data_IF_705585595218
#
_entry.id   IF_705585595218
#
_cell.length_a   1.000
_cell.length_b   1.000
_cell.length_c   1.000
_cell.angle_alpha   90.00
_cell.angle_beta   90.00
_cell.angle_gamma   90.00
#
_symmetry.space_group_name_H-M   'P 1'
#
loop_
_entity.id
_entity.type
_entity.pdbx_description
1 polymer ?
#
# COMPACT_ATOMS: atom_id res chain seq x y z
N UNK A 1 -41.87 32.86 47.49
CA UNK A 1 -42.14 31.73 47.58
C UNK A 1 -43.10 31.15 46.32
N UNK A 2 -42.73 30.32 45.45
CA UNK A 2 -42.30 29.03 45.59
C UNK A 2 -41.48 28.73 44.31
N UNK A 3 -40.07 28.52 44.65
CA UNK A 3 -39.32 27.89 44.01
C UNK A 3 -39.27 26.60 43.32
N UNK A 4 -39.96 26.29 42.31
CA UNK A 4 -40.26 24.92 41.88
C UNK A 4 -39.89 24.43 40.12
N UNK A 5 -38.50 23.92 39.92
CA UNK A 5 -38.53 22.93 39.12
C UNK A 5 -39.25 22.28 37.45
N UNK A 6 -38.40 23.06 36.48
CA UNK A 6 -38.40 22.22 35.28
C UNK A 6 -36.91 22.70 34.13
N UNK A 7 -36.04 22.49 34.46
CA UNK A 7 -35.39 21.85 33.43
C UNK A 7 -34.81 21.02 33.29
N UNK A 8 -34.35 20.88 31.95
CA UNK A 8 -33.75 19.48 31.75
C UNK A 8 -34.80 18.08 30.82
N UNK A 9 -35.63 18.89 29.67
CA UNK A 9 -36.17 17.98 28.85
C UNK A 9 -36.84 18.65 27.22
N UNK A 10 -35.26 18.90 26.68
CA UNK A 10 -35.36 19.60 25.20
C UNK A 10 -33.88 18.89 24.37
N UNK A 11 -33.56 17.90 24.75
CA UNK A 11 -32.04 17.87 24.21
C UNK A 11 -32.03 16.32 23.80
N UNK A 12 -32.67 15.57 22.45
CA UNK A 12 -32.29 13.80 22.68
C UNK A 12 -33.42 13.69 21.51
N UNK A 13 -33.22 14.27 20.17
CA UNK A 13 -34.20 13.65 19.36
C UNK A 13 -33.44 14.05 17.60
N UNK A 14 -32.12 13.89 17.97
CA UNK A 14 -31.20 13.83 16.70
C UNK A 14 -30.01 12.84 17.15
N UNK A 15 -30.21 11.45 17.44
CA UNK A 15 -29.14 11.01 17.48
C UNK A 15 -29.56 9.30 16.91
N UNK A 16 -30.50 9.07 15.93
CA UNK A 16 -31.16 8.02 15.34
C UNK A 16 -31.10 7.60 14.06
N UNK A 17 -30.01 7.89 13.52
CA UNK A 17 -29.24 7.46 12.22
C UNK A 17 -27.88 8.05 11.94
N UNK A 18 -27.05 7.26 11.53
CA UNK A 18 -26.60 6.49 10.93
C UNK A 18 -25.63 5.78 11.71
N UNK A 19 -25.03 4.46 12.21
CA UNK A 19 -24.74 3.86 12.48
C UNK A 19 -24.89 2.71 11.60
N UNK A 20 -23.53 3.33 10.45
CA UNK A 20 -23.34 2.27 9.91
C UNK A 20 -22.28 1.42 10.49
N UNK A 21 -22.79 0.07 10.40
CA UNK A 21 -21.36 -0.56 10.89
C UNK A 21 -20.22 -0.40 10.24
N UNK A 22 -18.92 0.00 10.52
CA UNK A 22 -17.48 0.39 9.93
C UNK A 22 -17.54 -0.83 9.56
N UNK A 23 -17.60 -2.19 10.08
CA UNK A 23 -16.96 -3.18 9.54
C UNK A 23 -17.28 -3.39 7.81
N UNK A 24 -18.50 -2.54 7.52
CA UNK A 24 -18.78 -2.94 5.93
C UNK A 24 -17.91 -2.43 4.91
N UNK A 25 -16.88 -1.33 5.58
CA UNK A 25 -16.60 -0.71 4.49
C UNK A 25 -15.30 -1.21 4.10
N UNK A 26 -14.02 -2.19 4.87
CA UNK A 26 -13.30 -2.84 4.66
C UNK A 26 -13.43 -4.77 3.57
N UNK A 27 -14.85 -4.53 3.06
CA UNK A 27 -15.28 -5.93 3.11
C UNK A 27 -15.86 -5.79 1.58
N UNK A 28 -16.18 -4.91 0.81
CA UNK A 28 -15.78 -4.84 -0.31
C UNK A 28 -15.43 -5.20 -1.29
N UNK A 29 -15.92 -5.49 -3.05
CA UNK A 29 -15.29 -5.72 -3.91
C UNK A 29 -14.37 -4.67 -4.40
N UNK A 30 -13.92 -3.46 -4.13
CA UNK A 30 -12.73 -2.92 -4.28
C UNK A 30 -11.84 -3.39 -3.52
N UNK A 31 -11.81 -3.77 -2.08
CA UNK A 31 -10.98 -3.94 -1.10
C UNK A 31 -10.19 -5.22 -1.61
N UNK A 32 -10.82 -6.11 -1.94
CA UNK A 32 -9.93 -7.63 -2.06
C UNK A 32 -9.10 -7.05 -3.39
N UNK A 33 -10.15 -6.96 -4.80
CA UNK A 33 -9.14 -6.12 -6.04
C UNK A 33 -7.98 -5.47 -5.62
N UNK A 34 -7.81 -3.71 -4.89
CA UNK A 34 -7.28 -3.58 -4.72
C UNK A 34 -5.99 -4.21 -4.10
N UNK A 35 -6.26 -5.02 -2.85
CA UNK A 35 -5.03 -5.20 -2.27
C UNK A 35 -4.06 -6.33 -3.11
N UNK A 36 -4.84 -6.85 -3.73
CA UNK A 36 -4.66 -8.13 -4.86
C UNK A 36 -3.56 -7.51 -5.91
N UNK A 37 -4.20 -6.36 -6.35
CA UNK A 37 -3.67 -5.51 -7.52
C UNK A 37 -2.31 -4.62 -6.84
N UNK A 38 -2.62 -4.09 -5.76
CA UNK A 38 -0.91 -3.63 -5.29
C UNK A 38 -0.03 -4.66 -5.25
N UNK A 39 -0.33 -6.10 -4.63
CA UNK A 39 1.02 -6.99 -4.48
C UNK A 39 1.25 -7.57 -6.00
N UNK A 40 0.33 -7.37 -7.29
CA UNK A 40 0.72 -8.14 -8.57
C UNK A 40 1.57 -6.67 -9.06
N UNK A 41 1.48 -5.80 -8.84
CA UNK A 41 2.49 -4.51 -9.71
C UNK A 41 3.82 -4.45 -9.00
N UNK A 42 3.65 -4.95 -7.66
CA UNK A 42 5.04 -5.15 -7.33
C UNK A 42 5.90 -5.83 -7.80
N UNK A 43 4.99 -6.61 -8.28
CA UNK A 43 6.58 -7.82 -9.14
C UNK A 43 6.31 -7.51 -11.17
N UNK A 44 5.68 -6.76 -11.05
CA UNK A 44 5.11 -6.57 -12.84
C UNK A 44 4.52 -7.46 -13.37
N UNK A 45 3.53 -7.95 -12.99
CA UNK A 45 2.34 -9.12 -13.73
C UNK A 45 0.89 -8.03 -13.76
N UNK A 46 -0.04 -7.94 -14.33
CA UNK A 46 -1.15 -7.40 -14.58
C UNK A 46 -1.73 -7.41 -13.73
N UNK A 47 -3.33 -6.31 -13.55
CA UNK A 47 -3.88 -6.19 -12.21
C UNK A 47 -5.00 -7.86 -12.98
N UNK A 48 -5.72 -7.59 -11.64
CA UNK A 48 -6.80 -8.44 -11.65
C UNK A 48 -7.72 -7.73 -11.71
N UNK A 49 -9.46 -8.98 -12.87
CA UNK A 49 -10.26 -8.01 -13.29
C UNK A 49 -11.39 -8.83 -12.27
N UNK A 50 -12.47 -7.90 -11.55
CA UNK A 50 -13.33 -8.43 -10.55
C UNK A 50 -14.83 -9.00 -11.69
N UNK A 51 -14.96 -10.94 -11.21
CA UNK A 51 -15.77 -11.12 -11.69
C UNK A 51 -16.87 -11.74 -10.89
N UNK A 52 -18.10 -11.75 -11.30
CA UNK A 52 -19.42 -11.68 -10.71
C UNK A 52 -19.51 -13.62 -10.63
N UNK A 53 -19.26 -14.14 -11.50
CA UNK A 53 -18.96 -15.42 -11.67
C UNK A 53 -17.94 -16.22 -10.65
N UNK A 54 -17.05 -15.69 -10.60
CA UNK A 54 -16.09 -16.07 -9.33
C UNK A 54 -16.60 -15.71 -8.24
N UNK A 55 -17.17 -14.45 -8.02
CA UNK A 55 -17.90 -14.40 -6.75
C UNK A 55 -18.67 -15.14 -6.29
N UNK A 56 -19.69 -15.41 -6.91
CA UNK A 56 -20.69 -16.58 -7.27
C UNK A 56 -20.10 -17.93 -6.60
N UNK A 57 -19.00 -18.74 -7.11
CA UNK A 57 -18.00 -19.24 -7.05
C UNK A 57 -17.53 -19.85 -5.81
N UNK A 58 -16.74 -18.09 -5.04
CA UNK A 58 -16.10 -18.08 -4.05
C UNK A 58 -17.47 -18.26 -2.76
N UNK A 59 -18.57 -17.38 -2.98
CA UNK A 59 -19.22 -17.68 -2.18
C UNK A 59 -19.64 -19.20 -1.60
N UNK A 60 -20.01 -19.46 -2.86
CA UNK A 60 -20.60 -21.02 -2.86
C UNK A 60 -19.59 -22.55 -2.21
N UNK A 61 -18.56 -21.50 -2.02
CA UNK A 61 -17.41 -22.78 -1.60
C UNK A 61 -17.49 -22.00 0.39
N UNK A 62 -17.79 -20.89 0.27
CA UNK A 62 -17.49 -20.73 1.92
C UNK A 62 -18.43 -20.69 2.48
N UNK A 63 -19.57 -20.51 1.85
CA UNK A 63 -20.80 -20.20 2.64
C UNK A 63 -21.49 -21.70 3.60
N UNK A 64 -20.93 -22.84 2.83
CA UNK A 64 -21.28 -24.42 3.82
C UNK A 64 -20.42 -24.36 4.92
N UNK A 65 -19.11 -23.78 4.83
CA UNK A 65 -18.07 -23.84 6.01
C UNK A 65 -18.51 -22.95 7.04
N UNK A 66 -19.42 -22.02 6.94
CA UNK A 66 -19.94 -21.12 8.64
C UNK A 66 -20.20 -22.34 9.43
N UNK A 67 -20.43 -23.03 9.54
CA UNK A 67 -21.00 -23.89 10.92
C UNK A 67 -19.95 -24.73 11.66
N UNK A 68 -18.48 -24.74 11.11
CA UNK A 68 -16.94 -25.63 11.32
C UNK A 68 -16.24 -24.01 11.35
N UNK A 69 -16.33 -23.51 10.64
CA UNK A 69 -15.39 -22.30 10.29
C UNK A 69 -13.61 -22.71 10.08
N UNK A 70 -13.63 -23.65 9.01
CA UNK A 70 -12.47 -24.36 8.80
C UNK A 70 -12.22 -24.49 7.44
N UNK A 71 -10.85 -24.02 7.15
CA UNK A 71 -10.40 -24.24 5.53
C UNK A 71 -10.79 -25.87 5.20
N UNK A 72 -11.88 -25.63 4.18
CA UNK A 72 -11.64 -27.28 3.08
C UNK A 72 -11.58 -26.51 2.03
N UNK A 73 -10.45 -27.62 1.58
CA UNK A 73 -10.29 -27.56 -0.24
C UNK A 73 -11.67 -28.16 -1.08
N UNK A 74 -12.24 -27.41 -1.78
CA UNK A 74 -13.04 -27.85 -3.07
C UNK A 74 -12.27 -28.16 -4.42
N UNK A 75 -12.67 -29.58 -4.47
CA UNK A 75 -11.91 -30.22 -5.72
C UNK A 75 -12.29 -29.97 -6.76
N UNK A 76 -12.39 -28.85 -7.09
CA UNK A 76 -13.44 -28.94 -8.34
C UNK A 76 -12.53 -29.19 -9.69
N UNK A 77 -11.60 -30.07 -9.96
CA UNK A 77 -10.90 -30.53 -11.27
C UNK A 77 -9.80 -29.58 -11.36
N UNK A 78 -9.25 -28.56 -10.65
CA UNK A 78 -8.81 -27.57 -10.93
C UNK A 78 -8.84 -26.40 -11.71
N UNK A 79 -10.18 -26.16 -11.98
CA UNK A 79 -10.26 -24.91 -13.04
C UNK A 79 -10.60 -23.97 -12.52
N UNK A 80 -10.25 -23.36 -11.21
CA UNK A 80 -10.00 -21.91 -10.81
C UNK A 80 -8.95 -22.30 -9.81
N UNK A 81 -8.25 -21.14 -9.13
CA UNK A 81 -6.92 -21.13 -8.61
C UNK A 81 -8.19 -20.83 -7.19
N UNK A 82 -7.79 -20.68 -5.84
CA UNK A 82 -8.28 -20.62 -4.71
C UNK A 82 -7.30 -20.25 -3.86
N UNK A 83 -7.11 -19.33 -2.83
CA UNK A 83 -7.02 -18.62 -1.46
C UNK A 83 -8.35 -18.36 -0.54
N UNK A 84 -7.67 -19.35 0.71
CA UNK A 84 -9.14 -19.25 1.66
C UNK A 84 -8.10 -18.60 2.95
N UNK A 85 -8.79 -18.66 3.94
CA UNK A 85 -8.46 -17.40 4.83
C UNK A 85 -9.60 -17.82 6.33
N UNK A 86 -9.15 -18.54 7.37
CA UNK A 86 -10.39 -18.38 8.41
C UNK A 86 -9.74 -18.21 9.37
N UNK A 87 -10.31 -17.19 10.87
CA UNK A 87 -9.63 -17.05 11.81
C UNK A 87 -11.11 -17.34 12.83
N UNK A 88 -10.84 -18.06 14.34
CA UNK A 88 -11.86 -18.32 14.58
C UNK A 88 -12.00 -17.34 16.07
N UNK A 89 -13.16 -16.96 16.21
CA UNK A 89 -13.78 -16.04 17.35
C UNK A 89 -13.27 -14.52 16.99
N UNK A 90 -13.02 -14.41 15.63
CA UNK A 90 -12.99 -12.77 15.36
C UNK A 90 -13.58 -12.30 14.27
N UNK A 91 -14.34 -11.14 14.00
CA UNK A 91 -14.45 -10.16 12.65
C UNK A 91 -13.55 -9.83 12.17
N UNK A 92 -12.67 -10.33 10.77
CA UNK A 92 -11.78 -10.13 10.10
C UNK A 92 -11.84 -9.93 8.75
N UNK A 93 -11.31 -8.52 8.72
CA UNK A 93 -11.18 -7.32 7.40
C UNK A 93 -11.30 -8.09 5.90
N UNK A 94 -11.21 -8.49 4.77
CA UNK A 94 -11.76 -8.88 3.84
C UNK A 94 -9.99 -8.45 3.35
N UNK A 95 -9.63 -7.12 3.31
CA UNK A 95 -7.83 -6.68 3.47
C UNK A 95 -7.02 -7.31 4.01
N UNK A 96 -7.41 -7.80 5.23
CA UNK A 96 -6.18 -8.81 6.20
C UNK A 96 -6.37 -9.97 5.74
N UNK A 97 -6.81 -10.65 5.02
CA UNK A 97 -6.79 -12.03 4.31
C UNK A 97 -5.76 -12.04 3.57
N UNK A 98 -6.07 -11.10 2.26
CA UNK A 98 -5.09 -10.71 0.99
C UNK A 98 -4.20 -10.54 2.66
N UNK A 99 -3.58 -9.66 3.19
CA UNK A 99 -2.54 -9.33 3.75
C UNK A 99 -1.78 -10.22 4.18
N UNK A 100 -2.66 -11.87 4.55
CA UNK A 100 -1.97 -12.93 4.87
C UNK A 100 -1.37 -13.72 4.26
N UNK A 101 -2.02 -13.71 3.00
CA UNK A 101 -1.48 -14.39 1.49
C UNK A 101 -0.08 -13.31 1.16
N UNK A 102 -0.45 -12.20 0.61
CA UNK A 102 0.69 -11.45 0.60
C UNK A 102 1.77 -11.28 0.86
N UNK A 103 1.93 -11.64 2.84
CA UNK A 103 2.98 -11.95 3.65
C UNK A 103 3.91 -12.94 3.24
N UNK A 104 3.39 -13.88 2.54
CA UNK A 104 4.18 -15.06 2.65
C UNK A 104 5.17 -14.90 1.50
N UNK A 105 4.96 -14.10 0.66
CA UNK A 105 6.41 -13.37 0.20
C UNK A 105 7.66 -13.35 0.63
N UNK A 106 7.86 -13.11 2.07
CA UNK A 106 9.13 -13.75 3.10
C UNK A 106 9.31 -14.82 2.30
N UNK A 107 8.68 -15.85 2.21
CA UNK A 107 9.21 -17.00 1.92
C UNK A 107 9.58 -17.74 0.16
N UNK A 108 9.20 -16.82 -1.13
CA UNK A 108 9.67 -16.48 -1.28
C UNK A 108 10.76 -16.12 -2.28
N UNK A 109 11.44 -17.29 -2.71
CA UNK A 109 12.41 -16.82 -3.71
C UNK A 109 12.36 -16.60 -4.77
N UNK A 110 12.65 -15.12 -4.67
CA UNK A 110 12.55 -14.97 -7.01
C UNK A 110 13.54 -15.27 -7.69
N UNK A 111 14.81 -15.39 -7.44
CA UNK A 111 15.94 -15.89 -8.01
C UNK A 111 15.89 -17.51 -8.52
N UNK A 112 15.47 -18.21 -7.85
CA UNK A 112 15.30 -19.69 -7.72
C UNK A 112 13.88 -20.08 -8.27
N UNK A 113 12.76 -19.09 -7.95
CA UNK A 113 11.51 -19.45 -8.52
C UNK A 113 10.69 -20.66 -7.54
N UNK A 114 11.01 -20.19 -6.14
CA UNK A 114 11.13 -21.25 -5.62
C UNK A 114 10.52 -20.98 -4.35
N UNK A 115 9.62 -22.13 -3.44
CA UNK A 115 9.12 -21.16 -2.30
C UNK A 115 10.35 -21.98 -0.51
N UNK A 116 10.57 -21.19 0.22
CA UNK A 116 11.61 -21.32 1.08
C UNK A 116 10.70 -21.98 2.12
N UNK A 117 11.29 -23.54 2.83
CA UNK A 117 9.85 -24.24 3.37
C UNK A 117 9.39 -24.84 2.55
N UNK A 118 9.35 -25.04 0.89
CA UNK A 118 8.69 -26.16 0.56
C UNK A 118 7.22 -24.90 -0.10
N UNK A 119 6.56 -25.75 -0.95
CA UNK A 119 5.62 -25.00 -1.87
C UNK A 119 4.28 -24.55 -1.41
N UNK A 120 4.05 -25.13 -0.21
CA UNK A 120 2.35 -25.02 0.89
C UNK A 120 3.29 -23.46 1.68
N UNK A 121 4.41 -22.71 1.74
CA UNK A 121 4.53 -22.08 2.96
C UNK A 121 4.67 -20.56 1.74
N UNK A 122 4.72 -20.62 0.95
CA UNK A 122 4.56 -19.58 -0.26
C UNK A 122 3.22 -19.24 -1.42
N UNK A 123 2.47 -20.86 -1.42
CA UNK A 123 1.65 -21.19 -2.49
C UNK A 123 0.61 -20.07 -2.43
N UNK A 124 -0.13 -19.16 -1.29
CA UNK A 124 -0.73 -18.24 -1.46
C UNK A 124 -0.57 -17.00 -2.11
N UNK A 125 0.77 -16.67 -1.35
CA UNK A 125 1.57 -15.38 -2.34
C UNK A 125 1.27 -15.67 -3.53
N UNK A 126 1.97 -16.94 -4.39
CA UNK A 126 2.05 -17.23 -5.89
C UNK A 126 1.04 -17.33 -6.07
N UNK A 127 -0.47 -18.02 -5.67
CA UNK A 127 -1.30 -17.37 -6.24
C UNK A 127 -2.26 -16.33 -6.56
N UNK A 128 -1.68 -15.30 -5.36
CA UNK A 128 -1.87 -13.85 -5.38
C UNK A 128 -1.17 -13.25 -6.64
N UNK A 129 -0.33 -13.35 -7.32
CA UNK A 129 1.19 -12.92 -8.04
C UNK A 129 0.83 -13.62 -9.27
N UNK A 130 -0.02 -14.59 -9.51
CA UNK A 130 0.14 -15.54 -10.85
C UNK A 130 -0.15 -14.57 -11.67
N UNK A 131 0.51 -14.34 -12.84
CA UNK A 131 0.86 -13.81 -13.79
C UNK A 131 -0.51 -14.04 -14.76
N UNK A 132 -0.52 -15.39 -14.79
CA UNK A 132 -1.64 -15.75 -15.87
C UNK A 132 -3.37 -15.46 -15.15
N UNK A 133 -3.65 -15.63 -14.26
CA UNK A 133 -4.85 -14.82 -13.46
C UNK A 133 -5.26 -13.65 -13.91
N UNK A 134 -6.50 -13.55 -14.49
CA UNK A 134 -6.90 -12.38 -14.85
C UNK A 134 -8.11 -12.17 -14.35
N UNK A 135 -8.82 -12.93 -13.92
CA UNK A 135 -9.98 -12.35 -13.20
C UNK A 135 -10.22 -13.22 -11.84
N UNK A 136 -10.53 -12.18 -10.60
CA UNK A 136 -10.63 -12.51 -9.13
C UNK A 136 -12.45 -12.59 -8.89
N UNK A 137 -12.46 -13.27 -8.11
CA UNK A 137 -14.16 -12.79 -7.41
C UNK A 137 -13.61 -13.62 -5.62
N UNK A 138 -14.40 -12.89 -4.72
CA UNK A 138 -13.98 -13.60 -3.34
C UNK A 138 -15.25 -13.19 -2.72
N UNK A 139 -15.47 -13.64 -1.87
CA UNK A 139 -16.80 -13.77 -0.40
C UNK A 139 -15.69 -13.90 0.74
N UNK A 140 -16.45 -13.28 1.57
CA UNK A 140 -16.20 -12.98 2.98
C UNK A 140 -17.57 -13.85 3.97
N UNK A 141 -17.58 -14.86 4.70
CA UNK A 141 -18.78 -14.82 5.71
C UNK A 141 -18.15 -14.86 7.38
N UNK A 142 -19.56 -14.45 7.73
CA UNK A 142 -19.47 -15.11 9.31
C UNK A 142 -19.74 -16.04 9.87
N UNK A 143 -18.41 -16.67 10.62
CA UNK A 143 -19.32 -18.22 11.01
C UNK A 143 -20.14 -18.17 12.00
N UNK A 144 -21.17 -19.39 12.47
CA UNK A 144 -21.43 -19.01 13.91
C UNK A 144 -21.05 -19.15 15.16
N UNK A 145 -19.60 -19.74 15.25
CA UNK A 145 -18.92 -19.60 16.45
C UNK A 145 -18.41 -18.01 16.63
N UNK A 146 -18.73 -16.83 15.65
CA UNK A 146 -18.53 -15.57 15.43
C UNK A 146 -17.01 -15.54 15.17
N UNK A 147 -16.38 -16.59 14.26
CA UNK A 147 -15.07 -16.27 13.54
C UNK A 147 -15.35 -15.79 11.97
N UNK A 148 -14.37 -15.64 11.26
CA UNK A 148 -14.50 -15.30 10.07
C UNK A 148 -13.70 -15.80 8.57
N UNK A 149 -14.63 -16.79 7.50
CA UNK A 149 -13.87 -17.08 6.18
C UNK A 149 -13.91 -16.39 5.65
N UNK A 150 -13.44 -16.27 4.58
CA UNK A 150 -12.93 -15.74 3.46
C UNK A 150 -11.76 -16.31 2.25
N UNK A 151 -12.79 -16.51 1.28
CA UNK A 151 -12.66 -16.98 0.34
C UNK A 151 -12.13 -16.57 -0.89
N UNK A 152 -10.92 -16.70 -2.08
CA UNK A 152 -11.18 -15.86 -3.57
C UNK A 152 -10.76 -16.50 -4.26
N UNK A 153 -11.57 -16.60 -5.60
CA UNK A 153 -11.80 -17.23 -6.80
C UNK A 153 -10.71 -16.76 -7.52
N UNK A 154 -9.53 -17.48 -8.34
CA UNK A 154 -9.05 -16.72 -9.60
C UNK A 154 -9.01 -17.44 -10.93
N UNK A 155 -9.07 -17.17 -12.39
CA UNK A 155 -9.37 -17.66 -13.30
C UNK A 155 -8.37 -16.91 -14.34
N UNK A 156 -7.45 -17.48 -15.24
CA UNK A 156 -7.21 -19.09 -15.20
C UNK A 156 -6.67 -18.92 -13.91
N UNK A 157 -6.31 -20.33 -13.49
CA UNK A 157 -5.76 -21.30 -12.02
C UNK A 157 -4.27 -20.16 -11.59
N UNK A 158 -3.90 -20.14 -10.51
CA UNK A 158 -2.64 -20.27 -10.25
C UNK A 158 -2.22 -21.45 -10.14
N UNK A 159 -0.33 -21.82 -9.82
CA UNK A 159 0.09 -21.98 -9.10
C UNK A 159 0.29 -24.02 -9.87
N UNK A 160 0.24 -23.73 -11.55
CA UNK A 160 -0.40 -24.89 -12.59
C UNK A 160 1.41 -25.36 -12.39
N UNK A 161 1.72 -26.74 -12.03
CA UNK A 161 3.04 -27.42 -12.47
C UNK A 161 3.02 -26.67 -13.67
N UNK A 162 4.57 -26.97 -13.78
CA UNK A 162 5.68 -26.72 -14.84
C UNK A 162 5.25 -25.20 -15.52
N UNK A 163 4.91 -24.42 -15.03
CA UNK A 163 4.52 -22.82 -15.40
C UNK A 163 5.45 -22.38 -14.71
N UNK A 164 5.90 -20.83 -15.14
CA UNK A 164 6.67 -20.41 -14.11
C UNK A 164 6.02 -18.61 -14.05
N UNK A 165 6.32 -18.38 -12.60
CA UNK A 165 5.34 -17.33 -11.69
C UNK A 165 5.46 -16.10 -12.74
N UNK A 166 6.78 -15.57 -13.11
CA UNK A 166 7.43 -14.61 -13.72
C UNK A 166 8.29 -15.07 -14.90
N UNK A 167 7.97 -14.25 -15.89
CA UNK A 167 8.77 -14.35 -16.87
C UNK A 167 10.01 -12.97 -16.73
N UNK A 168 11.08 -13.15 -16.57
CA UNK A 168 11.85 -11.93 -16.02
C UNK A 168 12.23 -11.32 -17.57
N UNK A 169 11.08 -10.37 -17.56
CA UNK A 169 11.57 -9.60 -18.68
C UNK A 169 12.56 -8.52 -18.00
N UNK A 170 12.90 -7.72 -17.60
CA UNK A 170 13.28 -6.38 -17.36
C UNK A 170 12.54 -5.18 -18.59
N UNK A 171 12.63 -3.99 -18.26
CA UNK A 171 11.10 -3.44 -18.36
C UNK A 171 10.60 -3.51 -19.94
N UNK A 172 9.63 -3.25 -20.09
CA UNK A 172 8.56 -3.11 -21.19
C UNK A 172 7.32 -2.18 -20.72
N UNK A 173 7.81 -0.86 -21.36
CA UNK A 173 6.45 -0.13 -20.83
C UNK A 173 5.08 -0.80 -20.70
N UNK A 174 4.07 -0.98 -20.02
CA UNK A 174 3.04 -1.54 -19.81
C UNK A 174 2.33 -0.26 -19.60
N UNK A 175 1.53 0.80 -20.26
CA UNK A 175 0.51 1.70 -20.59
C UNK A 175 -0.59 1.32 -19.39
N UNK A 176 -1.07 1.53 -18.24
CA UNK A 176 -1.65 1.07 -17.81
C UNK A 176 -3.01 0.92 -17.78
N UNK A 177 -4.00 0.38 -18.01
CA UNK A 177 -5.19 -0.10 -18.35
C UNK A 177 -6.28 0.84 -17.11
N UNK A 178 -6.78 1.58 -17.07
CA UNK A 178 -7.77 2.32 -16.32
C UNK A 178 -8.85 1.36 -15.80
N UNK A 179 -8.75 1.15 -14.41
CA UNK A 179 -9.77 0.63 -13.82
C UNK A 179 -10.69 1.29 -13.49
N UNK A 180 -11.83 1.85 -13.15
CA UNK A 180 -12.58 2.83 -12.31
C UNK A 180 -12.39 2.31 -10.92
N UNK A 181 -12.00 3.96 -10.28
CA UNK A 181 -11.76 3.85 -8.81
C UNK A 181 -10.90 4.61 -8.11
N UNK A 182 -10.57 5.83 -8.64
CA UNK A 182 -10.09 6.77 -8.05
C UNK A 182 -9.54 8.24 -8.90
N UNK A 183 -10.55 8.50 -9.39
CA UNK A 183 -10.41 9.63 -10.37
C UNK A 183 -9.39 11.02 -9.65
N UNK A 184 -9.57 11.17 -8.31
CA UNK A 184 -8.76 12.31 -7.68
C UNK A 184 -7.21 12.16 -7.45
N UNK A 185 -6.75 10.41 -7.43
CA UNK A 185 -5.58 10.24 -7.12
C UNK A 185 -4.84 10.10 -8.45
N UNK A 186 -5.29 9.33 -9.78
CA UNK A 186 -5.37 9.51 -11.05
C UNK A 186 -5.05 11.04 -11.54
N UNK A 187 -6.38 12.21 -11.66
CA UNK A 187 -6.08 12.98 -11.92
C UNK A 187 -4.70 14.05 -11.24
N UNK A 188 -4.48 13.81 -9.55
CA UNK A 188 -3.56 14.30 -9.08
C UNK A 188 -2.05 13.79 -9.57
N UNK A 189 -2.21 12.83 -9.81
CA UNK A 189 -1.09 11.79 -9.93
C UNK A 189 -0.64 12.05 -11.37
N UNK A 190 -1.29 12.66 -12.23
CA UNK A 190 -0.89 13.12 -13.85
C UNK A 190 -0.58 14.10 -13.65
N UNK A 191 -0.50 15.22 -12.69
CA UNK A 191 0.12 16.48 -12.24
C UNK A 191 1.62 16.46 -12.26
N UNK A 192 1.88 15.13 -12.15
CA UNK A 192 3.28 14.99 -11.14
C UNK A 192 4.73 14.58 -12.22
N UNK A 193 5.50 14.95 -12.07
CA UNK A 193 6.74 14.10 -13.42
C UNK A 193 6.70 12.68 -13.04
N UNK A 194 6.38 11.82 -11.95
CA UNK A 194 6.42 10.45 -11.32
C UNK A 194 5.65 10.38 -11.14
N UNK A 195 4.38 9.83 -12.35
CA UNK A 195 3.26 9.43 -12.23
C UNK A 195 3.01 7.71 -11.59
N UNK A 196 3.84 6.94 -11.76
CA UNK A 196 4.07 5.38 -11.16
C UNK A 196 4.36 5.72 -10.00
N UNK A 197 5.40 6.22 -9.53
CA UNK A 197 5.66 6.58 -8.44
C UNK A 197 4.99 7.23 -7.33
N UNK A 198 4.16 8.46 -7.59
CA UNK A 198 3.01 8.96 -6.91
C UNK A 198 1.59 7.78 -6.91
N UNK A 199 1.29 6.88 -8.23
CA UNK A 199 0.50 6.12 -7.92
C UNK A 199 0.51 4.87 -7.01
N UNK A 200 1.72 4.13 -7.09
CA UNK A 200 2.19 3.61 -6.21
C UNK A 200 2.09 3.94 -4.56
N UNK A 201 2.53 5.25 -4.30
CA UNK A 201 2.65 5.73 -3.36
C UNK A 201 1.74 5.97 -2.09
N UNK A 202 0.83 6.80 -3.36
CA UNK A 202 -0.66 6.63 -2.54
C UNK A 202 -1.36 5.54 -2.31
N UNK A 203 -1.57 4.86 -3.01
CA UNK A 203 -2.83 3.66 -2.96
C UNK A 203 -1.62 2.61 -1.88
N UNK A 204 -0.33 2.95 -1.47
CA UNK A 204 -0.12 1.73 -0.57
C UNK A 204 -0.59 2.36 1.05
N UNK A 205 -1.37 3.78 1.12
CA UNK A 205 -2.13 4.51 2.39
C UNK A 205 -3.72 3.86 1.85
N UNK A 206 -3.99 3.11 2.89
CA UNK A 206 -6.08 2.97 2.39
C UNK A 206 -6.46 4.59 3.10
N UNK A 207 -6.02 5.56 3.95
CA UNK A 207 -6.28 6.88 3.96
C UNK A 207 -6.48 7.49 2.48
N UNK A 208 -5.22 6.98 1.42
CA UNK A 208 -5.40 7.51 0.20
C UNK A 208 -7.16 8.25 -0.50
N UNK A 209 -7.86 7.17 -0.38
CA UNK A 209 -8.94 6.47 -0.95
C UNK A 209 -10.08 7.39 -0.19
N UNK A 210 -9.87 8.19 0.85
CA UNK A 210 -11.50 9.06 1.14
C UNK A 210 -10.51 10.42 1.64
N UNK A 211 -9.85 11.24 0.89
CA UNK A 211 -9.37 12.38 1.43
C UNK A 211 -9.18 13.15 0.07
N UNK A 212 -9.12 14.37 0.50
CA UNK A 212 -8.99 15.31 -0.66
C UNK A 212 -7.59 15.67 -1.17
N UNK A 213 -7.26 16.72 -1.74
CA UNK A 213 -5.86 16.45 -2.65
C UNK A 213 -5.09 17.04 -1.71
N UNK A 214 -4.89 18.19 -0.34
CA UNK A 214 -4.52 18.51 0.48
C UNK A 214 -3.81 16.80 1.74
N UNK A 215 -4.63 15.84 1.70
CA UNK A 215 -4.56 15.07 2.07
C UNK A 215 -3.80 14.28 1.34
N UNK A 216 -3.73 13.82 0.80
CA UNK A 216 -2.89 13.21 -0.83
C UNK A 216 -1.58 13.57 -0.32
N UNK A 217 -1.21 14.92 -0.16
CA UNK A 217 -0.32 15.95 -0.13
C UNK A 217 0.49 15.51 1.18
N UNK A 218 -0.18 15.58 2.29
CA UNK A 218 -0.05 15.11 4.13
C UNK A 218 0.86 13.82 3.49
N UNK A 219 -0.30 12.48 3.02
CA UNK A 219 0.14 11.51 3.12
C UNK A 219 1.71 11.32 1.97
N UNK A 220 1.74 11.92 1.01
CA UNK A 220 3.34 11.87 0.06
C UNK A 220 4.07 12.32 1.63
N UNK A 221 4.52 13.66 2.45
CA UNK A 221 4.93 14.19 2.81
C UNK A 221 5.48 13.56 4.18
N UNK A 222 4.46 12.73 4.51
CA UNK A 222 4.78 11.05 5.82
C UNK A 222 5.54 10.09 4.35
N UNK A 223 5.77 9.91 3.63
CA UNK A 223 6.10 8.97 2.48
C UNK A 223 7.84 9.53 2.32
N UNK A 224 8.15 10.61 2.18
CA UNK A 224 9.52 11.63 2.50
C UNK A 224 10.14 11.17 3.71
N UNK A 225 9.60 11.28 4.71
CA UNK A 225 9.53 10.95 6.73
C UNK A 225 10.34 9.79 6.39
N UNK A 226 9.21 8.89 6.33
CA UNK A 226 9.93 7.54 5.92
C UNK A 226 10.93 6.81 5.37
N UNK A 227 11.02 7.24 4.69
CA UNK A 227 12.14 6.98 3.28
C UNK A 227 13.27 7.86 3.88
N UNK A 228 13.40 8.95 4.33
CA UNK A 228 14.48 9.79 5.26
C UNK A 228 14.81 9.07 6.42
N UNK A 229 14.12 8.73 6.72
CA UNK A 229 14.27 8.31 8.53
C UNK A 229 15.04 6.88 8.10
N UNK A 230 14.37 5.91 7.14
CA UNK A 230 15.30 4.96 6.14
C UNK A 230 16.72 4.90 5.90
N UNK A 231 16.50 6.23 5.50
CA UNK A 231 18.14 6.33 4.75
C UNK A 231 18.89 6.91 5.76
N UNK A 232 18.65 8.04 6.84
CA UNK A 232 19.36 8.07 7.85
C UNK A 232 19.83 7.19 8.64
N UNK A 233 19.14 6.28 8.91
CA UNK A 233 19.26 4.96 9.32
C UNK A 233 20.78 4.12 8.86
N UNK A 234 20.57 4.11 7.75
CA UNK A 234 21.75 3.45 6.84
C UNK A 234 22.61 4.18 6.72
N UNK A 235 22.37 5.45 6.88
CA UNK A 235 23.91 6.55 7.04
C UNK A 235 24.52 6.09 8.30
N UNK A 236 23.88 5.73 9.36
CA UNK A 236 24.32 5.59 10.67
C UNK A 236 25.03 4.62 10.88
N UNK A 237 24.04 3.23 10.26
CA UNK A 237 25.26 1.72 10.40
C UNK A 237 26.70 2.22 9.40
N UNK A 238 26.58 2.91 8.17
CA UNK A 238 27.73 3.26 6.96
C UNK A 238 28.95 3.72 8.36
N UNK A 239 28.58 4.67 8.86
CA UNK A 239 29.41 5.17 9.73
C UNK A 239 30.45 4.94 10.61
N UNK A 240 29.54 3.79 11.42
CA UNK A 240 30.14 2.39 12.28
C UNK A 240 31.24 1.58 11.45
N UNK A 241 31.37 1.68 9.97
CA UNK A 241 32.17 0.95 9.23
C UNK A 241 33.58 1.53 9.34
N UNK A 242 34.53 0.70 8.55
CA UNK A 242 36.11 1.61 8.22
C UNK A 242 35.32 1.58 6.61
N UNK A 243 35.85 3.31 6.32
CA UNK A 243 35.56 3.47 4.95
C UNK A 243 36.81 4.21 4.70
N UNK A 244 37.45 4.70 3.58
CA UNK A 244 38.07 5.68 3.15
C UNK A 244 37.65 7.22 3.85
N UNK A 245 38.65 8.26 3.95
CA UNK A 245 38.89 9.14 4.65
C UNK A 245 37.46 10.30 3.61
N UNK A 246 37.17 10.35 2.57
CA UNK A 246 36.63 11.10 1.45
C UNK A 246 34.88 10.72 1.86
N UNK A 247 35.06 9.06 1.67
CA UNK A 247 33.11 8.34 1.80
C UNK A 247 32.88 8.46 2.82
N UNK A 248 34.03 8.70 4.13
CA UNK A 248 33.19 8.71 5.52
C UNK A 248 33.07 9.98 5.07
N UNK A 249 33.91 11.20 5.03
CA UNK A 249 33.17 12.54 4.64
C UNK A 249 31.80 12.75 4.19
N UNK A 250 31.87 12.35 3.14
CA UNK A 250 30.59 11.96 2.40
C UNK A 250 29.35 11.55 3.14
N UNK A 251 29.79 10.83 3.79
CA UNK A 251 28.30 10.05 4.38
C UNK A 251 28.23 11.03 5.93
N UNK A 252 29.20 11.67 6.60
CA UNK A 252 28.78 12.19 7.70
C UNK A 252 28.05 13.38 7.32
N UNK A 253 28.39 13.92 5.88
CA UNK A 253 27.86 15.19 5.25
C UNK A 253 25.84 14.86 4.94
N UNK A 254 25.82 13.57 4.33
CA UNK A 254 24.65 13.20 4.06
C UNK A 254 23.60 13.40 5.94
N UNK A 255 24.63 12.55 6.22
CA UNK A 255 23.87 12.99 7.76
C UNK A 255 23.05 13.71 8.14
N UNK A 256 23.75 14.74 8.28
CA UNK A 256 23.29 15.99 8.86
C UNK A 256 22.31 16.58 7.14
N UNK A 257 21.94 16.42 6.11
CA UNK A 257 21.38 16.74 5.30
C UNK A 257 20.09 15.94 5.72
N UNK A 258 19.94 14.71 6.12
CA UNK A 258 19.12 14.08 5.97
C UNK A 258 18.42 14.54 7.65
N UNK A 259 19.26 14.48 8.59
CA UNK A 259 18.56 15.43 9.46
C UNK A 259 17.90 16.28 9.51
N UNK A 260 18.24 17.32 8.86
CA UNK A 260 17.63 18.34 8.16
C UNK A 260 16.21 18.28 7.49
N UNK A 261 16.03 17.48 6.51
CA UNK A 261 14.85 16.65 6.20
C UNK A 261 14.23 16.50 7.68
N UNK A 262 14.28 15.52 8.09
CA UNK A 262 13.36 14.99 9.08
C UNK A 262 13.20 15.52 10.16
N UNK A 263 13.60 16.78 10.56
CA UNK A 263 13.48 17.46 11.59
C UNK A 263 12.77 19.33 11.52
N UNK A 264 13.28 19.35 10.34
CA UNK A 264 13.13 20.91 9.69
C UNK A 264 11.97 20.72 8.59
N UNK A 265 12.50 20.61 7.66
CA UNK A 265 11.71 20.17 6.65
C UNK A 265 10.52 19.74 6.70
N UNK A 266 10.10 18.38 6.99
CA UNK A 266 8.63 17.80 6.66
C UNK A 266 8.23 18.43 8.23
N UNK A 267 8.31 18.78 9.19
CA UNK A 267 7.49 19.22 9.93
C UNK A 267 7.07 20.54 9.59
N UNK A 268 7.77 21.58 9.05
CA UNK A 268 7.63 23.00 8.21
C UNK A 268 6.64 22.46 7.72
N UNK A 269 6.45 21.53 7.00
CA UNK A 269 5.78 21.26 5.20
C UNK A 269 4.57 20.57 5.90
N UNK A 270 4.27 19.51 6.99
CA UNK A 270 3.36 19.05 7.58
C UNK A 270 2.45 20.16 7.60
N UNK A 271 2.89 21.38 8.99
CA UNK A 271 2.42 22.17 9.49
C UNK A 271 1.65 23.31 8.70
N UNK A 272 2.61 23.88 7.52
CA UNK A 272 2.13 24.71 6.28
C UNK A 272 1.08 23.93 5.40
N UNK A 273 0.54 22.39 5.37
CA UNK A 273 -0.47 22.12 5.08
C UNK A 273 -1.50 21.86 6.07
N UNK A 274 -0.87 22.25 7.04
CA UNK A 274 -2.45 22.33 7.73
C UNK A 274 -2.98 23.90 8.12
N UNK A 275 -2.16 24.62 7.95
CA UNK A 275 -2.21 26.46 7.65
C UNK A 275 -2.57 26.64 6.78
N UNK A 276 -2.85 25.51 5.60
CA UNK A 276 -3.46 26.42 4.12
C UNK A 276 -1.81 27.23 3.55
N UNK A 277 -1.23 27.18 4.07
CA UNK A 277 0.28 28.23 3.43
C UNK A 277 0.72 26.96 2.49
N UNK A 278 0.65 26.69 1.41
CA UNK A 278 0.43 25.94 0.30
C UNK A 278 2.40 26.41 -0.44
N UNK A 279 2.53 27.42 -0.43
CA UNK A 279 4.01 27.53 -0.85
C UNK A 279 4.63 27.78 0.19
N UNK A 280 5.02 27.65 1.30
CA UNK A 280 5.45 27.20 2.29
C UNK A 280 6.02 25.54 2.08
N UNK A 281 4.91 25.03 2.18
CA UNK A 281 4.47 23.25 2.12
C UNK A 281 5.25 22.71 1.14
N UNK A 282 5.24 23.35 -0.17
CA UNK A 282 5.92 23.43 -1.60
C UNK A 282 7.58 23.35 -1.28
N UNK A 283 7.95 24.52 -0.53
CA UNK A 283 9.56 25.03 -0.33
C UNK A 283 10.10 23.66 0.66
N UNK A 284 9.20 23.31 1.67
CA UNK A 284 10.27 22.32 2.74
C UNK A 284 9.84 20.82 1.71
N UNK A 285 8.95 20.22 1.01
CA UNK A 285 9.07 19.23 0.13
C UNK A 285 10.26 19.62 -1.25
N UNK A 286 10.28 20.69 -1.31
CA UNK A 286 11.88 20.79 -2.80
C UNK A 286 12.95 21.07 -1.93
N UNK A 287 13.46 21.52 -1.02
CA UNK A 287 14.07 21.06 0.13
C UNK A 287 14.68 19.96 0.59
N UNK A 288 13.40 18.95 0.68
CA UNK A 288 13.90 17.55 0.67
C UNK A 288 14.53 16.74 0.14
N UNK A 289 14.36 17.15 -1.18
CA UNK A 289 14.13 16.62 -2.44
C UNK A 289 16.45 17.53 -3.09
N UNK A 290 16.58 18.42 -2.88
CA UNK A 290 17.85 19.17 -2.85
C UNK A 290 18.68 18.50 -1.86
N UNK A 291 18.18 18.34 -0.51
CA UNK A 291 19.14 17.71 0.61
C UNK A 291 19.50 16.25 0.29
N UNK A 292 18.56 15.43 -0.39
CA UNK A 292 18.77 14.25 -1.08
C UNK A 292 20.41 14.55 -1.81
N UNK A 293 19.71 15.22 -2.98
CA UNK A 293 20.46 15.27 -4.34
C UNK A 293 21.75 15.83 -3.74
N UNK A 294 21.89 16.98 -2.99
CA UNK A 294 23.15 16.87 -2.91
C UNK A 294 23.91 16.31 -1.63
N UNK A 295 23.60 15.37 -1.42
CA UNK A 295 23.80 13.94 -0.34
C UNK A 295 24.73 13.27 -1.51
N UNK A 296 23.33 13.12 -2.46
CA UNK A 296 24.23 12.25 -3.48
C UNK A 296 25.24 13.01 -4.13
N UNK A 297 25.29 14.18 -4.59
CA UNK A 297 26.62 14.91 -5.17
C UNK A 297 27.99 14.61 -4.48
N UNK A 298 27.85 14.78 -2.90
CA UNK A 298 29.00 14.41 -2.00
C UNK A 298 30.06 13.02 -2.68
N UNK A 299 28.85 12.32 -3.25
CA UNK A 299 29.96 10.76 -3.73
C UNK A 299 30.35 10.92 -5.20
N UNK A 300 30.47 11.71 -5.86
CA UNK A 300 30.99 12.16 -6.92
C UNK A 300 32.39 11.58 -7.83
N UNK A 301 33.07 11.22 -6.69
CA UNK A 301 34.30 11.03 -7.29
C UNK A 301 34.57 9.26 -6.83
N UNK A 302 33.58 8.62 -6.40
CA UNK A 302 33.14 7.32 -5.60
C UNK A 302 31.95 6.75 -6.22
N UNK A 303 31.71 5.25 -5.42
CA UNK A 303 30.57 4.58 -5.96
C UNK A 303 29.87 4.83 -4.37
N UNK A 304 28.76 5.75 -4.62
CA UNK A 304 27.76 6.35 -3.79
C UNK A 304 27.29 5.02 -3.13
N UNK A 305 27.38 4.35 -1.54
CA UNK A 305 25.99 3.50 -0.98
C UNK A 305 25.01 3.81 -0.86
N UNK A 306 24.90 4.98 -1.09
CA UNK A 306 23.57 5.53 -0.64
C UNK A 306 22.76 6.20 -2.33
N UNK A 307 23.30 5.89 -3.46
CA UNK A 307 22.40 6.06 -4.56
C UNK A 307 20.89 6.02 -4.97
N UNK A 308 20.54 4.63 -4.46
CA UNK A 308 19.22 4.44 -4.53
C UNK A 308 18.19 4.87 -3.72
N UNK A 309 18.81 4.76 -2.13
CA UNK A 309 18.06 5.98 -1.09
C UNK A 309 17.83 7.19 -1.69
N UNK A 310 18.78 7.99 -1.97
CA UNK A 310 18.61 8.79 -2.30
C UNK A 310 17.82 9.62 -3.44
N UNK A 311 17.95 9.05 -4.40
CA UNK A 311 17.14 8.63 -5.04
C UNK A 311 15.45 8.71 -5.11
N UNK A 312 15.29 8.00 -4.30
CA UNK A 312 13.92 7.62 -3.58
C UNK A 312 13.25 8.93 -3.13
N UNK A 313 14.36 9.26 -1.81
CA UNK A 313 14.08 10.22 -1.40
C UNK A 313 13.92 11.52 -1.91
N UNK A 314 14.42 12.03 -2.90
CA UNK A 314 14.83 13.20 -4.44
C UNK A 314 13.26 12.77 -5.20
N UNK A 315 12.87 11.76 -5.77
CA UNK A 315 11.58 11.52 -6.54
C UNK A 315 10.40 11.75 -5.72
N UNK A 316 10.14 10.77 -4.66
CA UNK A 316 8.95 10.86 -3.53
C UNK A 316 8.33 12.32 -3.37
N UNK A 317 9.86 13.48 -2.84
CA UNK A 317 9.42 14.63 -2.36
C UNK A 317 9.68 15.62 -3.40
N UNK A 318 9.72 15.07 -5.04
CA UNK A 318 9.33 16.30 -5.99
C UNK A 318 7.86 15.78 -6.31
N UNK A 319 7.74 14.19 -5.68
CA UNK A 319 5.96 14.45 -6.48
C UNK A 319 5.32 15.20 -5.44
N UNK A 320 5.93 14.89 -4.13
CA UNK A 320 4.73 15.61 -3.34
C UNK A 320 5.03 17.21 -3.40
N UNK A 321 5.82 17.79 -3.59
CA UNK A 321 5.73 19.52 -3.88
C UNK A 321 4.94 19.57 -5.27
N UNK A 322 5.03 18.70 -6.48
CA UNK A 322 4.35 18.58 -7.32
C UNK A 322 2.37 18.66 -7.10
N UNK A 323 2.59 17.47 -6.28
CA UNK A 323 0.76 17.52 -5.90
C UNK A 323 0.16 18.93 -4.80
N UNK A 324 1.45 19.60 -3.95
CA UNK A 324 1.06 20.77 -3.38
C UNK A 324 0.95 21.96 -4.24
N UNK A 325 1.09 21.90 -5.02
CA UNK A 325 1.52 23.26 -6.57
C UNK A 325 0.39 23.03 -7.38
N UNK A 326 -0.17 21.73 -7.21
CA UNK A 326 -1.79 21.85 -8.07
C UNK A 326 -2.64 22.47 -6.76
N UNK A 327 -2.78 22.70 -5.32
CA UNK A 327 -3.36 23.05 -4.93
C UNK A 327 -3.26 24.46 -4.64
N UNK A 328 -2.11 25.02 -4.87
CA UNK A 328 -1.68 26.52 -5.46
C UNK A 328 -2.68 27.33 -6.71
N UNK A 329 -2.70 26.20 -7.63
CA UNK A 329 -3.20 26.53 -9.03
C UNK A 329 -4.52 26.47 -9.22
N UNK A 330 -4.86 25.87 -8.47
CA UNK A 330 -6.58 25.46 -7.95
C UNK A 330 -7.66 26.57 -7.16
#
# INVERSE_FOLDING_TARGET
MEIGKNSVAIACLIALAVIIPISQAQNSKKDFLIAHNIARAQVGVGPLRWSKNLTARASSHVEPLKGVCQLAFVDDGYHYGYNLAAIDLVDFAAIDAVKLWVDKKAYYNYKTNSCVGGEQDCKTYTQVVWRNSLHLGCAKVRCDNGGTLVGCAYDPPGNVAGQLFICFIFPVNAALPSILGNDLIEKTCNQTPYYELCIRSLISNPHSFNTDVQGLAKIMVHTINARATHTLRRINKLLQHKHETNVKQAIRSCAYRYYAIIKEDIPQSLQALRLGEYKFAEGGTMDAAFEAESCEKEFMKCQSPLADMNRVVHDVSIVAASIVKTIIKG
#
